data_IF_063006784401
#
_entry.id   IF_063006784401
#
_cell.length_a   1.000
_cell.length_b   1.000
_cell.length_c   1.000
_cell.angle_alpha   90.00
_cell.angle_beta   90.00
_cell.angle_gamma   90.00
#
_symmetry.space_group_name_H-M   'P 1'
#
loop_
_entity.id
_entity.type
_entity.pdbx_description
1 polymer ?
#
# COMPACT_ATOMS: atom_id res chain seq x y z
N UNK A 1 -14.03 -8.04 -2.87
CA UNK A 1 -12.72 -7.48 -2.72
C UNK A 1 -12.12 -7.08 -3.72
N UNK A 2 -11.65 -6.00 -3.65
CA UNK A 2 -11.34 -4.94 -5.14
C UNK A 2 -9.66 -6.23 -5.63
N UNK A 3 -9.78 -5.87 -6.90
CA UNK A 3 -8.44 -6.20 -7.44
C UNK A 3 -7.45 -5.90 -7.50
N UNK A 4 -6.07 -6.50 -8.01
CA UNK A 4 -4.91 -4.99 -7.87
C UNK A 4 -4.37 -5.55 -9.63
N UNK A 5 -3.78 -4.63 -9.91
CA UNK A 5 -3.20 -4.53 -11.25
C UNK A 5 -1.45 -4.54 -10.88
N UNK A 6 -1.04 -5.81 -10.96
CA UNK A 6 0.45 -5.65 -10.82
C UNK A 6 1.64 -5.32 -11.93
N UNK A 7 2.61 -4.48 -11.85
CA UNK A 7 3.17 -3.62 -12.89
C UNK A 7 3.43 -4.89 -13.84
N UNK A 8 3.30 -6.27 -13.59
CA UNK A 8 3.77 -7.45 -15.21
C UNK A 8 3.03 -7.74 -15.44
N UNK A 9 1.44 -6.67 -15.17
CA UNK A 9 0.14 -6.50 -15.84
C UNK A 9 -0.74 -7.74 -14.92
N UNK A 10 -0.22 -8.71 -14.46
CA UNK A 10 -0.90 -9.80 -13.62
C UNK A 10 -2.29 -9.40 -12.31
N UNK A 11 -2.92 -9.88 -12.28
CA UNK A 11 -4.43 -9.66 -11.43
C UNK A 11 -4.52 -10.32 -10.36
N UNK A 12 -4.62 -9.68 -9.40
CA UNK A 12 -4.57 -10.68 -8.37
C UNK A 12 -5.48 -9.86 -7.27
N UNK A 13 -6.14 -10.71 -6.19
CA UNK A 13 -7.49 -9.82 -5.58
C UNK A 13 -6.23 -8.83 -4.00
N UNK A 14 -6.77 -7.92 -4.15
CA UNK A 14 -6.22 -7.29 -2.82
C UNK A 14 -6.00 -7.88 -1.65
N UNK A 15 -4.62 -7.70 -0.66
CA UNK A 15 -4.27 -8.85 0.35
C UNK A 15 -4.23 -7.40 1.55
N UNK A 16 -4.28 -7.56 2.50
CA UNK A 16 -3.84 -6.53 3.79
C UNK A 16 -2.83 -7.52 4.09
N UNK A 17 -2.29 -8.46 4.23
CA UNK A 17 -1.29 -8.96 4.53
C UNK A 17 0.36 -8.76 3.57
N UNK A 18 -0.12 -8.92 2.41
CA UNK A 18 1.13 -8.09 1.60
C UNK A 18 1.26 -6.82 1.69
N UNK A 19 0.26 -6.09 1.96
CA UNK A 19 0.39 -4.53 2.19
C UNK A 19 0.93 -3.93 3.43
N UNK A 20 0.65 -4.98 4.37
CA UNK A 20 1.09 -4.42 5.52
C UNK A 20 3.16 -5.39 5.22
N UNK A 21 3.04 -6.06 5.03
CA UNK A 21 4.33 -6.88 4.73
C UNK A 21 5.49 -6.11 4.14
N UNK A 22 4.93 -5.25 2.96
CA UNK A 22 5.61 -4.68 2.45
C UNK A 22 5.73 -3.15 2.76
N UNK A 23 4.70 -2.14 3.88
CA UNK A 23 5.58 -1.31 4.19
C UNK A 23 6.35 -1.71 5.65
N UNK A 24 6.09 -3.00 6.19
CA UNK A 24 6.94 -2.90 7.22
C UNK A 24 8.53 -3.44 6.89
N UNK A 25 8.20 -3.50 5.51
CA UNK A 25 10.10 -3.92 4.53
C UNK A 25 10.21 -2.30 4.23
N UNK A 26 9.96 -1.84 3.80
CA UNK A 26 9.54 -0.06 4.18
C UNK A 26 10.56 1.22 5.31
N UNK A 27 9.99 0.39 6.40
CA UNK A 27 9.96 0.68 7.45
C UNK A 27 9.70 1.39 8.21
N UNK A 28 8.19 1.45 7.63
CA UNK A 28 7.10 2.21 8.42
C UNK A 28 7.10 1.70 10.04
N UNK A 29 6.80 2.93 10.98
CA UNK A 29 6.55 2.25 12.62
C UNK A 29 5.27 1.25 12.97
N UNK A 30 5.53 0.42 13.42
CA UNK A 30 3.96 -0.15 13.07
C UNK A 30 3.03 0.54 13.85
N UNK A 31 3.08 1.63 14.83
CA UNK A 31 1.89 2.06 15.51
C UNK A 31 1.19 2.82 14.03
N UNK A 32 1.98 2.67 12.80
CA UNK A 32 1.33 3.71 12.01
C UNK A 32 0.76 2.65 10.77
N UNK A 33 0.62 1.12 10.82
CA UNK A 33 0.21 0.27 10.25
C UNK A 33 -1.11 -0.11 9.39
N UNK A 34 -1.96 0.03 10.79
CA UNK A 34 -3.24 -0.17 10.84
C UNK A 34 -3.71 1.26 10.12
N UNK A 35 -3.15 2.43 10.50
CA UNK A 35 -3.63 3.47 9.91
C UNK A 35 -3.34 3.90 8.26
N UNK A 36 -2.30 3.41 7.74
CA UNK A 36 -1.90 3.44 6.86
C UNK A 36 -2.67 2.60 5.75
N UNK A 37 -2.87 1.31 6.34
CA UNK A 37 -3.98 0.65 5.82
C UNK A 37 -5.31 0.95 5.43
N UNK A 38 -5.69 1.33 6.90
CA UNK A 38 -7.48 1.78 6.59
C UNK A 38 -7.08 3.12 5.49
N UNK A 39 -6.19 4.24 5.81
CA UNK A 39 -6.01 4.67 4.16
C UNK A 39 -6.20 4.55 2.81
N UNK A 40 -5.15 3.19 2.97
CA UNK A 40 -5.26 2.72 1.57
C UNK A 40 -6.84 2.30 1.39
N UNK A 41 -7.52 1.64 2.11
CA UNK A 41 -8.54 0.34 2.17
C UNK A 41 -9.63 1.57 1.66
N UNK A 42 -9.83 3.13 1.94
CA UNK A 42 -10.62 3.81 1.46
C UNK A 42 -10.25 3.97 0.10
N UNK A 43 -9.12 4.26 -0.59
CA UNK A 43 -9.12 4.32 -1.69
C UNK A 43 -9.19 3.34 -2.75
N UNK A 44 -9.55 2.56 -2.44
CA UNK A 44 -9.11 1.28 -3.64
C UNK A 44 -10.30 1.15 -4.34
N UNK A 45 -10.41 0.72 -5.36
CA UNK A 45 -11.42 0.19 -6.55
C UNK A 45 -10.71 -0.76 -7.27
N UNK A 46 -11.78 -1.73 -7.87
CA UNK A 46 -11.29 -2.34 -8.68
C UNK A 46 -10.31 -2.73 -10.24
N UNK A 47 -9.23 -3.20 -10.19
CA UNK A 47 -8.24 -3.06 -11.05
C UNK A 47 -7.64 -1.88 -10.68
N UNK A 48 -7.33 -1.61 -9.41
CA UNK A 48 -5.91 -0.34 -9.66
C UNK A 48 -4.78 -1.17 -9.18
N UNK A 49 -4.11 0.07 -10.34
CA UNK A 49 -2.54 -0.47 -10.20
C UNK A 49 -1.75 -0.29 -8.96
N UNK A 50 -0.86 -1.50 -9.12
CA UNK A 50 -0.10 -0.80 -7.09
C UNK A 50 0.51 0.46 -6.95
N UNK A 51 0.99 0.61 -8.49
CA UNK A 51 1.97 2.22 -8.12
C UNK A 51 1.03 3.64 -7.57
N UNK A 52 -0.22 3.25 -8.03
CA UNK A 52 -1.53 3.98 -7.10
C UNK A 52 -1.37 3.38 -5.45
N UNK A 53 -1.50 2.88 -5.47
CA UNK A 53 -1.24 1.79 -4.22
C UNK A 53 -0.18 2.76 -3.17
N UNK A 54 0.88 2.37 -3.79
CA UNK A 54 1.94 2.93 -2.94
C UNK A 54 2.20 4.58 -3.59
N UNK A 55 1.41 5.62 -4.28
CA UNK A 55 1.21 6.77 -3.99
C UNK A 55 0.47 7.70 -2.75
N UNK A 56 -0.73 6.53 -2.13
CA UNK A 56 -1.58 6.75 -1.34
C UNK A 56 -0.91 6.75 0.07
N UNK A 57 0.08 5.65 -0.07
CA UNK A 57 0.91 5.32 1.33
C UNK A 57 1.50 6.55 0.88
N UNK A 58 2.72 6.65 0.16
CA UNK A 58 3.30 8.22 0.00
C UNK A 58 2.64 9.26 0.76
N UNK A 59 1.28 9.58 0.34
CA UNK A 59 0.76 10.77 0.89
C UNK A 59 0.29 10.33 2.05
N UNK A 60 0.27 9.68 2.87
CA UNK A 60 -0.51 9.39 4.14
C UNK A 60 0.94 9.79 5.04
N UNK A 61 2.11 8.74 4.63
CA UNK A 61 3.42 9.33 4.96
C UNK A 61 3.64 10.69 5.51
N UNK A 62 3.52 10.95 4.01
CA UNK A 62 4.32 12.65 4.19
C UNK A 62 3.13 13.39 5.03
N UNK A 63 2.13 13.75 5.11
CA UNK A 63 1.33 14.11 6.09
C UNK A 63 1.92 13.50 7.50
N UNK A 64 2.27 13.08 7.31
CA UNK A 64 3.05 12.55 9.82
C UNK A 64 4.28 12.41 9.54
N UNK A 65 4.85 13.62 8.61
CA UNK A 65 6.03 13.42 8.99
C UNK A 65 7.28 12.37 8.64
N UNK A 66 6.74 10.63 8.29
CA UNK A 66 7.60 10.05 8.04
C UNK A 66 8.29 9.82 6.60
N UNK A 67 9.47 9.30 6.90
CA UNK A 67 10.02 9.18 5.69
C UNK A 67 9.49 7.43 4.91
N UNK A 68 9.50 7.82 3.60
CA UNK A 68 8.88 6.24 3.02
C UNK A 68 9.90 5.85 1.91
N UNK A 69 10.37 4.51 2.03
CA UNK A 69 11.50 4.31 0.42
C UNK A 69 10.18 3.45 0.20
N UNK A 70 9.93 3.00 -0.62
CA UNK A 70 8.83 1.99 -1.40
C UNK A 70 9.38 0.59 -1.28
N UNK A 71 8.57 -0.34 -1.21
CA UNK A 71 8.89 -1.81 -0.96
C UNK A 71 8.33 -2.71 -1.96
N UNK A 72 8.92 -3.48 -2.53
CA UNK A 72 8.14 -4.23 -4.06
C UNK A 72 6.65 -5.14 -3.02
N UNK A 73 5.34 -4.40 -3.70
CA UNK A 73 4.49 -4.71 -3.22
C UNK A 73 4.48 -6.44 -4.32
N UNK A 74 4.31 -7.54 -3.60
CA UNK A 74 4.37 -9.03 -3.98
C UNK A 74 3.48 -9.69 -3.37
#
# INVERSE_FOLDING_TARGET
>A
MPQVIKADGTIEEFSDEKLLSSIRRAGVPSKLHSLVLNHVKEKLYDNIPTYEIYKHIEEFLEKNDEPYVKAKYS
#
